data_IF_105623393182
#
_entry.id   IF_105623393182
#
_cell.length_a   1.000
_cell.length_b   1.000
_cell.length_c   1.000
_cell.angle_alpha   90.00
_cell.angle_beta   90.00
_cell.angle_gamma   90.00
#
_symmetry.space_group_name_H-M   'P 1'
#
loop_
_entity.id
_entity.type
_entity.pdbx_description
1 polymer ?
#
# COMPACT_ATOMS: atom_id res chain seq x y z
N UNK A 1 31.97 -35.94 -35.16
CA UNK A 1 31.55 -35.61 -34.24
C UNK A 1 30.25 -34.37 -34.35
N UNK A 2 29.13 -35.08 -33.69
CA UNK A 2 27.51 -34.30 -33.65
C UNK A 2 27.65 -33.62 -32.46
N UNK A 3 27.20 -32.49 -32.59
CA UNK A 3 26.86 -30.93 -31.58
C UNK A 3 26.85 -31.57 -29.95
N UNK A 4 27.58 -30.56 -29.63
CA UNK A 4 27.17 -29.55 -28.35
C UNK A 4 26.35 -28.07 -28.50
N UNK A 5 25.37 -28.31 -28.42
CA UNK A 5 24.40 -27.04 -28.40
C UNK A 5 24.84 -26.17 -27.15
N UNK A 6 24.92 -24.86 -27.53
CA UNK A 6 25.02 -24.15 -25.92
C UNK A 6 23.49 -23.62 -25.84
N UNK A 7 23.33 -24.47 -24.14
CA UNK A 7 22.22 -24.40 -23.37
C UNK A 7 22.01 -22.62 -23.29
N UNK A 8 21.24 -22.15 -23.88
CA UNK A 8 20.93 -20.69 -23.75
C UNK A 8 19.92 -20.80 -22.45
N UNK A 9 20.33 -20.12 -21.13
CA UNK A 9 19.57 -20.03 -20.03
C UNK A 9 18.58 -19.11 -20.40
N UNK A 10 17.43 -19.54 -20.89
CA UNK A 10 15.96 -19.03 -20.62
C UNK A 10 15.77 -18.30 -19.35
N UNK A 11 15.70 -17.10 -19.49
CA UNK A 11 15.37 -16.12 -18.07
C UNK A 11 13.76 -16.88 -18.46
N UNK A 12 13.17 -16.99 -16.90
CA UNK A 12 11.54 -17.27 -17.24
C UNK A 12 11.01 -15.86 -16.98
N UNK A 13 10.18 -15.79 -18.45
CA UNK A 13 9.53 -14.34 -18.69
C UNK A 13 8.64 -13.91 -17.00
N UNK A 14 8.90 -12.77 -16.58
CA UNK A 14 7.68 -12.14 -15.34
C UNK A 14 6.40 -12.57 -15.56
N UNK A 15 5.94 -13.34 -14.90
CA UNK A 15 4.16 -13.00 -14.88
C UNK A 15 3.24 -12.11 -14.85
N UNK A 16 2.34 -12.19 -15.62
CA UNK A 16 1.69 -11.49 -15.93
C UNK A 16 0.95 -10.73 -14.65
N UNK A 17 0.70 -9.15 -14.76
CA UNK A 17 0.77 -8.38 -13.75
C UNK A 17 -1.04 -8.37 -14.17
N UNK A 18 -1.32 -8.52 -12.53
CA UNK A 18 -2.79 -8.88 -11.82
C UNK A 18 -3.39 -7.78 -12.65
N UNK A 19 -4.39 -7.76 -13.35
CA UNK A 19 -4.94 -6.40 -13.70
C UNK A 19 -6.13 -6.32 -12.92
N UNK A 20 -6.59 -5.46 -11.59
CA UNK A 20 -7.61 -4.79 -10.82
C UNK A 20 -8.05 -5.99 -10.50
N UNK A 21 -7.45 -6.64 -9.00
CA UNK A 21 -8.14 -7.10 -7.81
C UNK A 21 -9.06 -6.00 -7.29
N UNK A 22 -10.23 -5.89 -6.78
CA UNK A 22 -11.01 -4.65 -5.88
C UNK A 22 -10.36 -5.07 -4.96
N UNK A 23 -9.45 -3.67 -4.52
CA UNK A 23 -9.01 -3.66 -3.43
C UNK A 23 -9.98 -4.18 -2.30
N UNK A 24 -9.80 -4.84 -1.62
CA UNK A 24 -10.06 -5.40 -0.14
C UNK A 24 -10.41 -4.23 0.65
N UNK A 25 -11.77 -4.00 1.26
CA UNK A 25 -12.05 -3.16 2.23
C UNK A 25 -10.79 -2.91 3.32
N UNK A 26 -10.09 -3.47 3.67
CA UNK A 26 -8.90 -3.46 4.22
C UNK A 26 -7.76 -2.60 3.85
N UNK A 27 -7.63 -3.16 2.47
CA UNK A 27 -6.88 -2.34 1.55
C UNK A 27 -7.10 -1.07 1.22
N UNK A 28 -8.19 -0.40 1.22
CA UNK A 28 -8.77 0.74 0.82
C UNK A 28 -8.67 1.42 1.92
N UNK A 29 -9.19 1.23 3.27
CA UNK A 29 -8.55 1.73 4.54
C UNK A 29 -7.46 2.02 4.82
N UNK A 30 -6.26 0.93 4.64
CA UNK A 30 -4.48 1.25 4.49
C UNK A 30 -4.56 2.46 3.78
N UNK A 31 -4.68 2.42 2.87
CA UNK A 31 -4.79 2.95 1.58
C UNK A 31 -5.28 4.50 2.30
N UNK A 32 -5.99 5.00 2.32
CA UNK A 32 -6.96 5.95 2.75
C UNK A 32 -5.74 6.50 4.01
N UNK A 33 -5.58 5.73 4.99
CA UNK A 33 -4.94 6.08 6.49
C UNK A 33 -3.39 6.94 6.03
N UNK A 34 -2.93 6.08 5.02
CA UNK A 34 -1.16 6.46 4.28
C UNK A 34 -1.75 7.93 3.81
N UNK A 35 -2.97 7.86 2.76
CA UNK A 35 -2.69 9.29 2.40
C UNK A 35 -2.93 10.55 3.23
N UNK A 36 -4.21 9.99 4.11
CA UNK A 36 -4.33 11.41 5.12
C UNK A 36 -3.31 11.76 5.82
N UNK A 37 -2.09 10.33 6.74
CA UNK A 37 -1.00 10.95 7.58
C UNK A 37 0.07 11.38 6.93
N UNK A 38 -0.47 11.14 5.14
CA UNK A 38 1.14 11.69 4.36
C UNK A 38 0.56 13.53 4.28
N UNK A 39 -1.09 13.94 3.99
CA UNK A 39 -1.13 15.32 4.11
C UNK A 39 -1.08 15.60 4.95
N UNK A 40 -1.25 15.25 6.21
CA UNK A 40 -0.87 15.90 7.48
C UNK A 40 0.40 15.80 7.98
N UNK A 41 1.77 15.20 7.39
CA UNK A 41 2.83 15.46 6.90
C UNK A 41 3.31 14.92 8.63
N UNK A 42 2.39 13.69 9.11
CA UNK A 42 2.70 12.71 10.44
C UNK A 42 3.13 11.61 9.83
N UNK A 43 3.87 11.21 9.10
CA UNK A 43 4.25 10.04 8.28
C UNK A 43 5.29 10.10 7.64
N UNK A 44 6.71 9.67 7.62
CA UNK A 44 7.83 9.13 6.64
C UNK A 44 8.55 10.16 7.61
N UNK A 45 9.77 11.05 6.20
CA UNK A 45 10.08 12.32 6.77
C UNK A 45 9.85 13.79 6.49
N UNK A 46 8.53 13.53 6.57
CA UNK A 46 7.37 15.38 6.83
C UNK A 46 7.11 15.86 7.89
N UNK A 47 7.23 17.02 8.12
CA UNK A 47 6.83 17.68 8.87
C UNK A 47 5.36 17.59 9.04
N UNK A 48 4.98 17.64 10.06
CA UNK A 48 3.60 17.74 10.90
C UNK A 48 3.04 19.27 10.68
N UNK A 49 2.01 19.35 9.85
CA UNK A 49 1.39 20.10 9.66
C UNK A 49 0.95 21.23 11.12
N UNK A 50 1.12 22.38 11.34
CA UNK A 50 0.39 23.22 12.83
C UNK A 50 -0.88 23.02 12.80
N UNK A 51 -1.40 22.29 14.09
CA UNK A 51 -2.81 21.72 14.50
C UNK A 51 -3.23 20.74 13.57
N UNK A 52 -2.67 19.80 12.88
CA UNK A 52 -2.82 18.66 12.32
C UNK A 52 -4.17 17.94 12.89
N UNK A 53 -3.75 17.48 14.47
CA UNK A 53 -4.48 17.03 15.32
C UNK A 53 -5.97 17.38 15.56
N UNK A 54 -6.04 19.27 15.35
CA UNK A 54 -7.46 19.79 15.37
C UNK A 54 -8.31 19.67 14.09
N UNK A 55 -7.92 18.79 13.04
CA UNK A 55 -8.20 18.61 11.34
C UNK A 55 -8.99 17.30 11.24
N UNK A 56 -10.27 17.31 10.28
CA UNK A 56 -11.28 16.01 10.43
C UNK A 56 -10.62 14.88 9.49
N UNK A 57 -9.20 15.25 8.96
CA UNK A 57 -8.22 14.23 8.37
C UNK A 57 -7.37 13.27 9.76
N UNK A 58 -7.22 13.82 10.19
CA UNK A 58 -6.46 13.11 11.85
C UNK A 58 -7.84 12.48 12.62
N UNK A 59 -8.85 13.21 12.48
CA UNK A 59 -9.91 12.57 13.09
C UNK A 59 -10.66 11.70 12.33
N UNK A 60 -10.69 11.42 11.08
CA UNK A 60 -10.69 10.28 10.22
C UNK A 60 -9.55 9.07 10.40
N UNK A 61 -8.39 9.14 10.72
CA UNK A 61 -7.28 8.12 10.49
C UNK A 61 -7.73 7.63 11.75
N UNK A 62 -8.78 8.02 13.00
CA UNK A 62 -9.05 7.31 14.18
C UNK A 62 -10.29 6.55 13.67
N UNK A 63 -11.24 6.85 13.20
CA UNK A 63 -12.04 5.97 12.73
C UNK A 63 -11.83 5.27 11.72
N UNK A 64 -10.50 5.08 10.81
CA UNK A 64 -10.23 3.76 10.27
C UNK A 64 -9.54 3.15 10.85
N UNK A 65 -8.78 3.52 11.76
CA UNK A 65 -8.35 2.50 13.01
C UNK A 65 -9.05 1.47 14.11
N UNK A 66 -10.41 1.99 14.17
CA UNK A 66 -11.04 1.22 14.60
C UNK A 66 -11.98 0.50 13.96
N UNK A 67 -12.70 0.51 12.44
CA UNK A 67 -12.83 -0.36 11.59
C UNK A 67 -12.00 -1.39 11.30
N UNK A 68 -10.22 -0.97 10.98
CA UNK A 68 -9.25 -1.83 10.26
C UNK A 68 -9.67 -2.82 11.95
N UNK A 69 -9.43 -2.53 13.22
CA UNK A 69 -10.10 -3.16 14.30
C UNK A 69 -10.70 -4.32 14.32
N UNK A 70 -11.62 -3.94 14.03
CA UNK A 70 -13.38 -4.60 13.64
C UNK A 70 -12.91 -5.65 12.31
N UNK A 71 -12.06 -5.44 11.45
CA UNK A 71 -11.64 -6.43 10.59
C UNK A 71 -10.93 -8.09 10.83
N UNK A 72 -10.08 -7.28 11.66
CA UNK A 72 -9.29 -8.30 12.27
C UNK A 72 -9.16 -8.81 13.59
N UNK A 73 -10.30 -9.04 13.87
CA UNK A 73 -11.25 -10.08 14.57
C UNK A 73 -11.67 -10.99 14.04
#
# INVERSE_FOLDING_TARGET
>A
MRIMAEEAVQQPAQAPIDIEKPLSELEKLISEKINLAKKLGIMGDLEPIQGYSDTDEYRRIGEIDKRLWELVK
#
